data_IF_090646339524
#
_entry.id   IF_090646339524
#
_cell.length_a   1.000
_cell.length_b   1.000
_cell.length_c   1.000
_cell.angle_alpha   90.00
_cell.angle_beta   90.00
_cell.angle_gamma   90.00
#
_symmetry.space_group_name_H-M   'P 1'
#
loop_
_entity.id
_entity.type
_entity.pdbx_description
1 polymer ?
#
# COMPACT_ATOMS: atom_id res chain seq x y z
N UNK A 1 -26.29 -35.94 -6.22
CA UNK A 1 -25.55 -36.24 -6.24
C UNK A 1 -24.27 -36.25 -5.65
N UNK A 2 -24.08 -35.47 -4.50
CA UNK A 2 -22.86 -34.84 -4.10
C UNK A 2 -21.25 -35.67 -3.27
N UNK A 3 -20.52 -35.66 -5.03
CA UNK A 3 -19.02 -36.44 -4.31
C UNK A 3 -18.31 -35.16 -3.16
N UNK A 4 -18.28 -35.33 -2.12
CA UNK A 4 -16.84 -35.24 -1.37
C UNK A 4 -15.66 -34.98 -2.25
N UNK A 5 -15.34 -33.67 -2.78
CA UNK A 5 -14.15 -33.86 -2.86
C UNK A 5 -12.92 -33.54 -2.13
N UNK A 6 -12.00 -34.51 -2.24
CA UNK A 6 -10.58 -34.69 -1.14
C UNK A 6 -9.98 -33.38 -1.07
N UNK A 7 -9.47 -33.51 0.30
CA UNK A 7 -8.75 -32.33 0.53
C UNK A 7 -7.54 -31.44 0.04
N UNK A 8 -7.21 -33.03 -1.41
CA UNK A 8 -5.95 -32.83 -1.95
C UNK A 8 -6.38 -31.95 -3.15
N UNK A 9 -7.23 -32.36 -3.63
CA UNK A 9 -8.15 -31.36 -4.39
C UNK A 9 -8.70 -30.13 -4.70
N UNK A 10 -8.99 -29.85 -3.17
CA UNK A 10 -9.27 -28.26 -3.00
C UNK A 10 -8.01 -27.03 -3.16
N UNK A 11 -6.84 -28.00 -2.87
CA UNK A 11 -5.45 -27.23 -2.89
C UNK A 11 -5.50 -26.75 -4.52
N UNK A 12 -5.74 -27.34 -5.57
CA UNK A 12 -5.41 -27.32 -7.05
C UNK A 12 -6.25 -25.87 -7.56
N UNK A 13 -8.03 -26.44 -6.80
CA UNK A 13 -8.36 -26.17 -7.64
C UNK A 13 -9.12 -24.88 -7.11
N UNK A 14 -8.96 -24.49 -6.16
CA UNK A 14 -8.96 -22.79 -5.82
C UNK A 14 -8.72 -22.49 -6.41
N UNK A 15 -6.97 -22.20 -6.20
CA UNK A 15 -6.30 -20.85 -7.19
C UNK A 15 -6.90 -21.15 -9.03
N UNK A 16 -7.13 -21.81 -9.59
CA UNK A 16 -7.63 -21.84 -10.65
C UNK A 16 -8.98 -21.40 -10.73
N UNK A 17 -9.55 -21.37 -9.32
CA UNK A 17 -10.73 -20.52 -9.54
C UNK A 17 -10.71 -18.83 -9.52
N UNK A 18 -9.73 -18.73 -9.18
CA UNK A 18 -8.99 -17.24 -8.39
C UNK A 18 -8.59 -16.75 -9.85
N UNK A 19 -7.69 -17.56 -10.73
CA UNK A 19 -7.51 -16.76 -11.61
C UNK A 19 -8.69 -16.92 -12.87
N UNK A 20 -9.64 -17.78 -12.68
CA UNK A 20 -10.61 -17.20 -14.02
C UNK A 20 -11.64 -16.20 -12.97
N UNK A 21 -11.81 -15.80 -11.69
CA UNK A 21 -12.81 -14.72 -11.10
C UNK A 21 -11.79 -13.50 -11.55
N UNK A 22 -10.54 -13.52 -11.30
CA UNK A 22 -9.86 -11.90 -11.62
C UNK A 22 -9.54 -11.81 -12.91
N UNK A 23 -9.80 -12.75 -14.30
CA UNK A 23 -9.43 -12.84 -15.68
C UNK A 23 -10.65 -11.85 -16.42
N UNK A 24 -10.26 -11.16 -17.21
CA UNK A 24 -11.21 -10.27 -18.14
C UNK A 24 -12.28 -10.76 -18.52
N UNK A 25 -12.33 -11.83 -19.13
CA UNK A 25 -13.91 -12.85 -19.45
C UNK A 25 -14.75 -13.10 -18.30
N UNK A 26 -16.15 -12.07 -18.34
CA UNK A 26 -16.57 -11.96 -17.31
C UNK A 26 -17.71 -13.20 -17.65
N UNK A 27 -17.92 -14.25 -18.60
CA UNK A 27 -18.45 -15.46 -18.92
C UNK A 27 -17.96 -16.51 -17.86
N UNK A 28 -16.50 -16.47 -17.13
CA UNK A 28 -16.17 -17.49 -16.15
C UNK A 28 -16.92 -16.95 -14.94
N UNK A 29 -16.32 -15.47 -14.80
CA UNK A 29 -17.06 -15.37 -13.19
C UNK A 29 -17.81 -15.89 -12.28
N UNK A 30 -19.27 -15.93 -13.04
CA UNK A 30 -20.04 -16.77 -12.42
C UNK A 30 -20.56 -18.34 -12.21
N UNK A 31 -19.67 -18.98 -13.33
CA UNK A 31 -19.26 -20.27 -12.90
C UNK A 31 -18.64 -20.39 -11.61
N UNK A 32 -17.15 -19.86 -12.05
CA UNK A 32 -16.25 -20.23 -11.05
C UNK A 32 -16.75 -19.63 -9.23
N UNK A 33 -17.53 -18.95 -9.04
CA UNK A 33 -18.08 -18.37 -8.29
C UNK A 33 -18.78 -19.17 -7.61
N UNK A 34 -19.95 -20.09 -8.73
CA UNK A 34 -21.05 -21.21 -8.11
C UNK A 34 -20.11 -22.29 -7.07
N UNK A 35 -18.98 -22.56 -8.42
CA UNK A 35 -17.67 -24.14 -7.93
C UNK A 35 -16.94 -23.22 -6.41
N UNK A 36 -17.08 -22.58 -6.12
CA UNK A 36 -15.76 -21.88 -5.17
C UNK A 36 -16.97 -22.29 -3.93
N UNK A 37 -18.57 -21.43 -4.16
CA UNK A 37 -19.30 -21.45 -3.06
C UNK A 37 -19.57 -22.90 -2.96
N UNK A 38 -19.52 -24.00 -3.84
CA UNK A 38 -19.94 -25.57 -3.52
C UNK A 38 -18.35 -25.97 -2.26
N UNK A 39 -17.17 -25.14 -2.55
CA UNK A 39 -16.08 -25.96 -1.74
C UNK A 39 -15.98 -25.53 -0.59
N UNK A 40 -16.49 -23.83 -0.29
CA UNK A 40 -17.16 -23.32 1.19
C UNK A 40 -18.06 -23.93 1.88
N UNK A 41 -18.96 -24.14 1.19
CA UNK A 41 -19.54 -25.06 1.69
C UNK A 41 -19.31 -26.56 2.23
N UNK A 42 -19.05 -27.07 1.44
CA UNK A 42 -18.38 -28.54 2.26
C UNK A 42 -17.15 -28.57 2.98
N UNK A 43 -16.45 -27.43 3.19
CA UNK A 43 -15.03 -27.12 4.52
C UNK A 43 -15.90 -26.37 5.36
N UNK A 44 -15.90 -27.09 6.81
CA UNK A 44 -16.16 -26.35 8.25
C UNK A 44 -15.24 -25.74 7.88
N UNK A 45 -13.79 -25.48 7.82
CA UNK A 45 -12.46 -24.68 8.58
C UNK A 45 -12.44 -23.69 7.45
N UNK A 46 -13.87 -23.57 6.57
CA UNK A 46 -13.68 -22.15 5.87
C UNK A 46 -12.87 -21.04 6.08
N UNK A 47 -12.01 -20.79 7.39
CA UNK A 47 -11.36 -19.80 7.81
C UNK A 47 -9.74 -20.03 7.28
N UNK A 48 -9.28 -21.10 7.17
CA UNK A 48 -8.29 -21.52 6.64
C UNK A 48 -8.24 -21.03 5.41
N UNK A 49 -8.63 -21.98 4.56
CA UNK A 49 -8.72 -21.42 3.10
C UNK A 49 -9.49 -20.04 2.59
N UNK A 50 -10.56 -19.16 3.63
CA UNK A 50 -10.53 -18.09 3.42
C UNK A 50 -9.24 -17.06 3.77
N UNK A 51 -8.68 -16.89 4.92
CA UNK A 51 -6.94 -16.64 4.95
C UNK A 51 -5.98 -16.70 3.63
N UNK A 52 -5.71 -18.48 3.38
CA UNK A 52 -4.77 -19.08 2.51
C UNK A 52 -4.56 -18.05 1.28
N UNK A 53 -6.08 -18.48 0.65
CA UNK A 53 -6.62 -17.96 -0.81
C UNK A 53 -6.87 -16.22 -0.55
N UNK A 54 -6.34 -15.42 0.62
CA UNK A 54 -7.16 -14.33 0.52
C UNK A 54 -8.50 -14.12 -0.24
N UNK A 55 -9.50 -14.65 -0.08
CA UNK A 55 -10.99 -14.94 -0.46
C UNK A 55 -11.74 -13.37 -0.07
N UNK A 56 -11.42 -12.73 1.04
CA UNK A 56 -12.21 -11.50 0.80
C UNK A 56 -11.61 -10.65 0.18
N UNK A 57 -10.91 -9.78 0.03
CA UNK A 57 -10.45 -8.76 -1.23
C UNK A 57 -11.16 -9.45 -2.79
N UNK A 58 -11.17 -10.51 -3.06
CA UNK A 58 -11.37 -11.18 -4.27
C UNK A 58 -13.05 -10.86 -4.20
N UNK A 59 -13.96 -11.47 -3.18
CA UNK A 59 -14.96 -11.37 -3.42
C UNK A 59 -15.85 -9.72 -3.05
N UNK A 60 -14.78 -8.99 -2.49
CA UNK A 60 -15.32 -7.87 -2.13
C UNK A 60 -15.38 -6.57 -3.66
N UNK A 61 -14.76 -7.17 -4.44
CA UNK A 61 -14.43 -6.53 -6.28
C UNK A 61 -16.03 -6.70 -6.76
N UNK A 62 -16.85 -8.17 -6.52
CA UNK A 62 -18.38 -8.40 -6.37
C UNK A 62 -19.22 -7.39 -5.86
N UNK A 63 -19.25 -7.51 -4.50
CA UNK A 63 -19.78 -7.39 -3.73
C UNK A 63 -20.00 -5.81 -3.63
N UNK A 64 -19.28 -4.93 -4.20
CA UNK A 64 -18.57 -3.77 -4.42
C UNK A 64 -19.22 -2.59 -5.48
N UNK A 65 -19.66 -3.87 -6.39
CA UNK A 65 -20.69 -3.06 -7.84
C UNK A 65 -21.82 -3.79 -7.12
N UNK A 66 -22.39 -2.78 -6.16
CA UNK A 66 -24.19 -2.83 -5.85
C UNK A 66 -25.26 -2.64 -7.48
N UNK A 67 -24.74 -4.03 -7.91
CA UNK A 67 -25.88 -4.21 -9.01
C UNK A 67 -26.08 -5.88 -8.49
N UNK A 68 -27.54 -5.95 -8.68
CA UNK A 68 -28.40 -7.02 -8.48
C UNK A 68 -28.11 -8.39 -9.28
N UNK A 69 -26.85 -8.31 -10.14
CA UNK A 69 -26.40 -9.22 -11.05
C UNK A 69 -26.09 -10.60 -10.14
N UNK A 70 -25.70 -11.48 -10.97
CA UNK A 70 -25.43 -13.01 -10.30
C UNK A 70 -23.96 -13.18 -9.57
N UNK A 71 -23.12 -12.27 -10.09
CA UNK A 71 -21.85 -12.17 -9.43
C UNK A 71 -22.11 -11.89 -8.11
N UNK A 72 -22.71 -10.75 -7.87
CA UNK A 72 -22.85 -10.15 -6.56
C UNK A 72 -23.48 -10.74 -5.49
N UNK A 73 -24.81 -11.76 -5.90
CA UNK A 73 -25.84 -12.58 -4.92
C UNK A 73 -24.23 -13.54 -4.79
N UNK A 74 -23.54 -14.37 -5.82
CA UNK A 74 -22.96 -15.18 -5.57
C UNK A 74 -21.65 -15.11 -4.28
N UNK A 75 -21.25 -14.06 -4.52
CA UNK A 75 -19.83 -13.57 -4.06
C UNK A 75 -21.10 -12.71 -2.53
N UNK A 76 -21.57 -12.82 -2.47
CA UNK A 76 -22.00 -11.69 -1.11
C UNK A 76 -22.96 -13.22 -0.41
N UNK A 77 -22.92 -14.03 -0.89
CA UNK A 77 -23.19 -15.31 -0.26
C UNK A 77 -22.50 -15.85 0.18
N UNK A 78 -21.14 -16.35 -0.72
CA UNK A 78 -19.73 -16.39 -0.19
C UNK A 78 -19.66 -15.81 1.57
N UNK A 79 -19.41 -14.54 1.01
CA UNK A 79 -19.14 -13.83 2.21
C UNK A 79 -19.85 -13.88 3.40
N UNK A 80 -21.18 -14.18 3.27
CA UNK A 80 -21.90 -14.42 4.40
C UNK A 80 -21.30 -15.87 4.78
N UNK A 81 -21.37 -16.70 4.49
CA UNK A 81 -20.92 -18.21 4.56
C UNK A 81 -20.00 -17.93 5.25
N UNK A 82 -18.48 -17.43 4.75
CA UNK A 82 -17.42 -17.46 5.69
C UNK A 82 -17.56 -16.83 7.31
N UNK A 83 -18.52 -15.71 6.91
CA UNK A 83 -18.73 -14.83 7.77
C UNK A 83 -18.91 -15.39 9.25
N UNK A 84 -20.42 -16.05 8.94
CA UNK A 84 -21.13 -16.87 9.82
C UNK A 84 -20.07 -18.08 10.63
N UNK A 85 -19.30 -19.26 9.52
CA UNK A 85 -18.13 -20.16 10.15
C UNK A 85 -17.41 -19.61 10.81
N UNK A 86 -16.99 -18.23 10.65
CA UNK A 86 -15.29 -17.70 10.84
C UNK A 86 -15.52 -16.77 12.18
N UNK A 87 -16.94 -15.99 12.07
CA UNK A 87 -16.95 -15.03 13.14
C UNK A 87 -17.52 -15.38 14.50
N UNK A 88 -18.38 -15.08 14.98
CA UNK A 88 -18.77 -14.63 16.55
C UNK A 88 -19.35 -16.16 16.80
N UNK A 89 -19.09 -16.70 17.82
CA UNK A 89 -20.15 -18.38 18.22
C UNK A 89 -21.07 -18.04 19.13
N UNK A 90 -21.00 -16.18 19.42
CA UNK A 90 -22.20 -15.58 20.41
C UNK A 90 -23.38 -15.85 19.35
N UNK A 91 -24.54 -16.56 19.74
CA UNK A 91 -25.87 -16.97 19.55
C UNK A 91 -26.51 -15.82 18.90
N UNK A 92 -26.27 -14.69 20.03
CA UNK A 92 -26.96 -13.64 19.39
C UNK A 92 -26.65 -12.88 18.15
N UNK A 93 -25.37 -12.72 17.61
CA UNK A 93 -24.63 -12.50 16.42
C UNK A 93 -25.18 -13.96 15.28
N UNK A 94 -25.36 -14.44 15.52
CA UNK A 94 -25.19 -15.32 14.37
C UNK A 94 -26.72 -15.00 14.09
N UNK A 95 -28.02 -15.21 15.23
CA UNK A 95 -28.69 -15.16 14.64
C UNK A 95 -29.64 -13.98 14.44
N UNK A 96 -28.76 -12.39 14.49
CA UNK A 96 -28.95 -11.41 13.17
C UNK A 96 -28.71 -11.97 12.11
N UNK A 97 -27.72 -12.59 11.65
CA UNK A 97 -27.13 -13.03 10.30
C UNK A 97 -28.65 -13.80 10.03
N UNK A 98 -28.51 -14.64 10.51
CA UNK A 98 -30.02 -15.65 9.88
C UNK A 98 -31.23 -15.01 9.52
N UNK A 99 -31.56 -13.89 10.35
CA UNK A 99 -32.73 -13.20 10.05
C UNK A 99 -32.64 -12.36 8.84
N UNK A 100 -31.72 -11.43 9.15
CA UNK A 100 -31.13 -10.74 7.87
C UNK A 100 -31.96 -10.17 6.74
N UNK A 101 -31.94 -11.56 6.12
CA UNK A 101 -32.76 -11.76 4.75
C UNK A 101 -34.36 -11.56 4.97
N UNK A 102 -35.14 -12.07 6.05
CA UNK A 102 -36.25 -11.77 6.50
C UNK A 102 -36.30 -9.86 6.44
N UNK A 103 -35.30 -9.25 7.11
CA UNK A 103 -35.12 -7.64 7.68
C UNK A 103 -35.40 -7.51 6.17
N UNK A 104 -34.22 -7.55 5.50
CA UNK A 104 -34.82 -7.03 3.87
C UNK A 104 -35.83 -7.31 3.71
N UNK A 105 -36.22 -8.37 3.42
CA UNK A 105 -37.97 -8.41 2.66
C UNK A 105 -39.14 -7.48 3.31
N UNK A 106 -38.50 -7.40 4.43
CA UNK A 106 -39.94 -6.38 5.76
C UNK A 106 -39.64 -5.12 5.19
N UNK A 107 -38.29 -4.30 4.57
CA UNK A 107 -38.31 -3.22 3.74
C UNK A 107 -38.98 -3.13 2.58
N UNK A 108 -39.46 -4.42 1.84
CA UNK A 108 -39.64 -4.22 0.52
C UNK A 108 -41.02 -3.26 0.17
N UNK A 109 -40.61 -2.60 -1.38
CA UNK A 109 -41.72 -1.74 -1.56
C UNK A 109 -43.14 -2.45 -1.99
N UNK A 110 -42.63 -4.04 -2.39
CA UNK A 110 -43.66 -4.95 -2.72
C UNK A 110 -44.26 -5.15 -1.40
N UNK A 111 -45.92 -4.98 -1.16
CA UNK A 111 -46.93 -5.34 -0.03
C UNK A 111 -46.55 -6.41 0.02
N UNK A 112 -46.57 -7.38 -0.72
CA UNK A 112 -46.86 -8.80 -0.69
C UNK A 112 -45.49 -9.54 0.14
N UNK A 113 -44.08 -9.13 -0.50
CA UNK A 113 -43.07 -9.53 0.19
C UNK A 113 -43.11 -9.16 1.78
N UNK A 114 -43.28 -7.53 1.93
CA UNK A 114 -42.87 -7.09 3.03
C UNK A 114 -43.94 -7.69 4.15
N UNK A 115 -45.48 -8.18 3.72
CA UNK A 115 -45.74 -8.73 4.56
C UNK A 115 -45.53 -9.68 5.20
N UNK A 116 -45.56 -10.77 3.97
CA UNK A 116 -44.83 -12.21 4.51
C UNK A 116 -43.26 -12.43 4.77
N UNK A 117 -42.42 -11.11 4.95
CA UNK A 117 -41.30 -10.71 6.09
C UNK A 117 -41.85 -10.59 7.26
N UNK A 118 -43.01 -9.45 7.35
CA UNK A 118 -43.28 -9.31 8.69
C UNK A 118 -44.01 -10.18 9.36
N UNK A 119 -44.56 -11.17 9.05
CA UNK A 119 -44.96 -12.23 9.47
C UNK A 119 -44.29 -13.41 9.95
N UNK A 120 -43.46 -13.76 8.90
CA UNK A 120 -42.13 -15.32 8.78
C UNK A 120 -41.12 -14.10 10.73
N UNK A 121 -41.11 -12.99 9.94
CA UNK A 121 -40.47 -12.49 11.61
C UNK A 121 -40.99 -12.87 12.82
N UNK A 122 -42.11 -12.54 13.04
CA UNK A 122 -43.51 -12.58 13.96
C UNK A 122 -43.23 -13.98 14.62
N UNK A 123 -43.55 -14.73 13.94
CA UNK A 123 -43.57 -15.92 13.91
C UNK A 123 -42.12 -16.79 14.63
N UNK A 124 -41.17 -16.07 13.61
CA UNK A 124 -39.42 -16.53 14.36
C UNK A 124 -39.16 -16.08 16.11
N UNK A 125 -39.83 -14.81 16.28
CA UNK A 125 -40.07 -13.97 17.52
C UNK A 125 -40.70 -14.90 18.80
N UNK A 126 -41.84 -15.30 18.03
CA UNK A 126 -42.80 -15.91 18.92
C UNK A 126 -41.89 -17.68 19.57
N UNK A 127 -41.29 -18.14 18.47
CA UNK A 127 -40.56 -19.31 18.99
C UNK A 127 -39.25 -19.01 19.54
N UNK A 128 -38.80 -17.98 19.20
CA UNK A 128 -36.78 -18.16 19.45
C UNK A 128 -36.54 -16.81 20.42
N UNK A 129 -35.62 -17.11 21.29
CA UNK A 129 -35.82 -16.28 22.89
C UNK A 129 -34.79 -15.61 21.85
N UNK A 130 -33.42 -16.47 21.40
CA UNK A 130 -32.20 -15.80 20.78
C UNK A 130 -32.20 -14.54 19.52
N UNK A 131 -33.30 -15.24 19.11
CA UNK A 131 -34.25 -13.87 17.64
C UNK A 131 -34.29 -12.46 18.14
N UNK A 132 -34.83 -12.95 19.35
CA UNK A 132 -35.91 -11.92 20.16
C UNK A 132 -34.36 -10.73 20.73
N UNK A 133 -33.46 -11.71 21.48
CA UNK A 133 -32.43 -10.98 22.03
C UNK A 133 -31.45 -10.38 20.84
N UNK A 134 -31.70 -10.98 19.64
CA UNK A 134 -30.68 -10.43 18.43
C UNK A 134 -31.46 -9.19 17.98
N UNK A 135 -32.78 -9.04 17.95
CA UNK A 135 -34.04 -8.04 17.36
C UNK A 135 -33.54 -6.37 18.51
N UNK A 136 -33.15 -7.34 19.85
CA UNK A 136 -33.38 -5.84 20.34
C UNK A 136 -31.68 -5.39 20.50
N UNK A 137 -30.79 -5.96 20.32
CA UNK A 137 -29.26 -5.59 20.50
C UNK A 137 -28.54 -5.49 19.44
N UNK A 138 -29.08 -5.87 17.70
CA UNK A 138 -28.04 -5.77 16.58
C UNK A 138 -28.55 -4.83 15.40
N UNK A 139 -29.44 -3.37 16.10
CA UNK A 139 -29.75 -2.49 15.62
C UNK A 139 -31.04 -2.45 14.93
N UNK A 140 -31.72 -3.55 14.92
CA UNK A 140 -33.19 -3.81 14.43
C UNK A 140 -33.85 -2.27 14.85
N UNK A 141 -33.94 -2.26 16.24
CA UNK A 141 -34.85 -0.70 16.58
C UNK A 141 -34.21 0.47 16.38
N UNK A 142 -33.30 0.58 15.81
CA UNK A 142 -33.00 2.09 15.29
C UNK A 142 -32.92 1.50 13.49
N UNK A 143 -33.36 0.98 12.92
CA UNK A 143 -33.38 1.00 11.62
C UNK A 143 -35.15 1.28 11.83
N UNK A 144 -35.72 0.33 12.32
CA UNK A 144 -37.37 1.18 13.48
C UNK A 144 -37.30 2.51 12.89
N UNK A 145 -36.76 2.85 13.99
CA UNK A 145 -36.81 4.15 14.25
C UNK A 145 -36.59 5.27 13.26
N UNK A 146 -35.47 5.00 12.37
CA UNK A 146 -34.84 5.78 11.16
C UNK A 146 -36.45 5.67 10.14
N UNK A 147 -37.28 4.48 9.79
CA UNK A 147 -38.23 3.84 9.19
C UNK A 147 -39.06 5.00 9.04
N UNK A 148 -39.07 5.32 10.49
CA UNK A 148 -40.35 6.68 11.01
C UNK A 148 -40.03 7.84 10.66
N UNK A 149 -38.62 7.90 11.34
CA UNK A 149 -38.23 9.97 10.97
C UNK A 149 -37.95 9.85 9.50
N UNK A 150 -37.80 9.01 9.18
CA UNK A 150 -37.67 10.03 7.61
C UNK A 150 -38.83 9.98 6.76
N UNK A 151 -40.05 9.74 7.77
CA UNK A 151 -41.34 9.96 7.35
C UNK A 151 -42.05 11.30 7.51
N UNK A 152 -41.48 11.83 8.52
CA UNK A 152 -42.08 13.06 9.06
C UNK A 152 -41.64 14.27 9.06
N UNK A 153 -40.55 14.21 7.69
CA UNK A 153 -39.85 15.26 7.23
C UNK A 153 -40.86 16.35 6.37
N UNK A 154 -42.10 15.77 5.79
CA UNK A 154 -43.13 16.09 4.42
C UNK A 154 -44.21 17.01 4.78
N UNK A 155 -43.93 17.49 6.25
CA UNK A 155 -44.81 18.52 6.74
C UNK A 155 -44.83 19.85 6.91
N UNK A 156 -43.94 20.26 5.59
CA UNK A 156 -43.64 21.59 5.46
C UNK A 156 -42.71 22.14 4.27
N UNK A 157 -43.69 22.30 3.23
CA UNK A 157 -43.65 23.00 2.00
C UNK A 157 -43.76 22.71 0.71
N UNK A 158 -44.47 23.50 -0.10
CA UNK A 158 -44.55 22.88 -1.38
C UNK A 158 -43.36 22.94 -2.34
N UNK A 159 -43.25 22.43 -3.54
CA UNK A 159 -43.09 22.43 -4.83
C UNK A 159 -42.52 21.39 -5.45
N UNK A 160 -43.29 20.97 -6.58
CA UNK A 160 -42.87 20.29 -7.62
C UNK A 160 -41.37 19.25 -7.53
N UNK A 161 -42.40 17.89 -7.98
CA UNK A 161 -41.37 16.61 -8.98
C UNK A 161 -40.23 16.17 -7.87
N UNK A 162 -40.13 15.99 -6.73
CA UNK A 162 -39.24 15.05 -6.49
C UNK A 162 -39.88 14.09 -5.17
N UNK A 163 -40.22 12.24 -6.11
CA UNK A 163 -40.67 11.36 -4.93
C UNK A 163 -39.71 11.00 -3.82
N UNK A 164 -39.93 11.84 -2.80
CA UNK A 164 -39.05 11.48 -1.80
C UNK A 164 -39.76 10.41 -0.69
N UNK A 165 -37.99 9.37 -1.06
CA UNK A 165 -38.53 8.10 -0.41
C UNK A 165 -39.12 7.59 0.79
N UNK A 166 -40.77 8.09 1.17
CA UNK A 166 -41.55 8.00 2.06
C UNK A 166 -41.37 6.11 2.71
N UNK A 167 -40.89 5.95 3.76
CA UNK A 167 -41.58 4.55 3.68
C UNK A 167 -43.05 4.30 3.58
N UNK A 168 -43.25 3.35 2.85
CA UNK A 168 -44.72 2.79 2.52
C UNK A 168 -45.46 2.37 3.62
N UNK A 169 -46.91 2.52 3.81
CA UNK A 169 -47.91 2.47 4.73
C UNK A 169 -47.64 0.48 5.11
N UNK A 170 -47.63 -0.30 4.28
CA UNK A 170 -47.49 -1.47 4.58
C UNK A 170 -46.06 -1.88 5.62
N UNK A 171 -45.22 -1.28 5.20
CA UNK A 171 -43.78 -1.76 5.74
C UNK A 171 -43.88 -1.19 7.46
N UNK A 172 -44.46 0.17 7.72
CA UNK A 172 -44.64 0.98 9.14
C UNK A 172 -45.62 0.16 9.54
N UNK A 173 -47.01 -0.64 9.02
CA UNK A 173 -47.63 -1.43 9.73
C UNK A 173 -47.23 -2.62 10.86
N UNK A 174 -45.85 -3.22 9.67
CA UNK A 174 -45.47 -4.09 9.73
C UNK A 174 -43.85 -4.34 10.37
N UNK A 175 -43.80 -3.01 11.16
CA UNK A 175 -42.88 -2.98 11.64
C UNK A 175 -43.14 -2.30 13.10
N UNK A 176 -44.30 -1.98 13.32
CA UNK A 176 -45.08 -1.64 14.44
C UNK A 176 -46.25 -3.10 15.26
N UNK A 177 -46.02 -4.03 13.91
CA UNK A 177 -46.38 -5.34 14.52
C UNK A 177 -45.45 -6.30 15.05
N UNK A 178 -44.17 -6.03 14.77
CA UNK A 178 -42.96 -6.85 14.97
C UNK A 178 -42.39 -6.11 16.71
N UNK A 179 -42.50 -5.23 16.58
CA UNK A 179 -41.96 -4.50 18.23
C UNK A 179 -42.95 -4.35 18.95
N UNK A 180 -44.57 -4.33 18.79
CA UNK A 180 -45.61 -4.77 19.62
C UNK A 180 -45.37 -6.28 20.01
N UNK A 181 -44.66 -7.16 19.34
CA UNK A 181 -44.39 -8.63 19.72
C UNK A 181 -43.01 -8.51 20.80
N UNK A 182 -42.24 -7.43 20.06
CA UNK A 182 -41.10 -8.09 20.95
C UNK A 182 -41.24 -7.20 22.77
N UNK A 183 -41.99 -6.37 22.87
CA UNK A 183 -42.24 -5.74 23.61
C UNK A 183 -43.59 -6.37 24.42
N UNK A 184 -43.90 -7.34 23.59
CA UNK A 184 -44.76 -7.87 25.03
C UNK A 184 -44.22 -9.77 25.31
N UNK A 185 -42.87 -9.44 24.65
CA UNK A 185 -42.41 -11.12 24.64
C UNK A 185 -40.88 -11.21 25.21
N UNK A 186 -40.15 -9.74 25.45
CA UNK A 186 -38.81 -9.99 26.15
C UNK A 186 -38.96 -8.99 27.27
N UNK A 187 -38.12 -8.96 28.23
CA UNK A 187 -38.64 -8.73 29.82
C UNK A 187 -37.38 -7.68 29.82
N UNK A 188 -36.25 -7.11 28.66
CA UNK A 188 -35.57 -6.35 28.76
C UNK A 188 -35.74 -5.37 27.91
N UNK A 189 -36.53 -3.93 28.08
CA UNK A 189 -37.22 -3.52 27.33
C UNK A 189 -36.59 -2.04 26.60
N UNK A 190 -35.23 -1.63 28.24
CA UNK A 190 -34.58 -0.77 27.67
C UNK A 190 -34.31 -0.39 25.86
N UNK A 191 -33.62 -1.22 24.95
CA UNK A 191 -33.56 -1.16 23.46
C UNK A 191 -34.55 0.47 22.93
N UNK A 192 -35.68 -0.52 23.36
CA UNK A 192 -37.19 -0.03 22.97
C UNK A 192 -37.69 1.23 23.14
N UNK A 193 -37.05 1.77 23.96
CA UNK A 193 -37.31 3.11 25.21
C UNK A 193 -36.99 4.44 24.22
N UNK A 194 -36.06 4.55 22.63
CA UNK A 194 -35.83 5.05 21.60
C UNK A 194 -36.87 5.61 20.95
N UNK A 195 -37.81 4.55 20.66
CA UNK A 195 -39.08 4.47 19.85
C UNK A 195 -39.81 5.55 20.77
N UNK A 196 -39.82 6.07 21.79
CA UNK A 196 -41.16 6.19 23.09
C UNK A 196 -41.53 7.87 22.00
N UNK A 197 -40.58 8.66 21.82
CA UNK A 197 -40.61 9.91 20.94
C UNK A 197 -42.05 9.68 19.72
N UNK A 198 -40.89 8.93 18.96
CA UNK A 198 -42.20 8.71 17.64
C UNK A 198 -43.15 7.72 17.76
N UNK A 199 -43.40 6.77 18.90
CA UNK A 199 -44.78 6.34 19.30
C UNK A 199 -45.87 6.94 19.69
N UNK A 200 -45.15 7.98 20.83
CA UNK A 200 -46.07 9.42 21.21
C UNK A 200 -46.14 10.49 19.86
N UNK A 201 -45.63 10.41 19.26
CA UNK A 201 -45.90 11.73 17.74
C UNK A 201 -47.12 11.03 16.98
N UNK A 202 -46.70 9.59 16.28
CA UNK A 202 -47.87 8.54 15.78
C UNK A 202 -48.82 8.35 16.95
N UNK A 203 -49.22 8.26 18.27
CA UNK A 203 -50.70 8.48 18.81
C UNK A 203 -51.23 9.18 18.50
N UNK A 204 -50.83 10.48 18.62
CA UNK A 204 -51.04 11.71 17.96
C UNK A 204 -51.88 12.02 16.64
N UNK A 205 -50.90 11.68 15.66
CA UNK A 205 -50.71 12.22 14.55
C UNK A 205 -50.71 11.18 13.42
N UNK A 206 -50.65 10.13 13.89
CA UNK A 206 -50.73 8.59 13.15
C UNK A 206 -51.96 8.56 12.23
N UNK A 207 -51.80 7.62 11.13
CA UNK A 207 -53.42 7.53 10.84
C UNK A 207 -53.96 5.93 11.37
N UNK A 208 -55.25 5.81 11.23
CA UNK A 208 -55.93 4.98 11.88
C UNK A 208 -55.42 4.03 12.60
N UNK A 209 -54.60 2.84 12.02
CA UNK A 209 -54.79 1.46 12.62
C UNK A 209 -52.70 1.94 12.88
N UNK A 210 -52.39 2.81 12.22
CA UNK A 210 -50.63 3.24 13.18
C UNK A 210 -50.98 3.76 14.21
N UNK A 211 -51.73 4.45 14.42
CA UNK A 211 -52.59 4.92 15.77
C UNK A 211 -52.71 3.95 16.86
N UNK A 212 -54.10 3.32 16.51
CA UNK A 212 -54.08 2.10 17.44
C UNK A 212 -52.28 1.45 17.25
N UNK A 213 -51.83 1.08 16.58
CA UNK A 213 -50.57 -0.13 17.28
C UNK A 213 -50.11 0.81 17.77
N UNK A 214 -49.27 1.82 17.51
CA UNK A 214 -48.68 2.60 18.20
C UNK A 214 -48.96 3.16 19.85
N UNK A 215 -50.27 3.49 20.55
CA UNK A 215 -51.22 3.50 21.41
C UNK A 215 -50.99 1.71 22.25
N UNK A 216 -51.29 0.59 21.80
CA UNK A 216 -51.19 -0.46 22.04
C UNK A 216 -49.66 -0.98 22.89
N UNK A 217 -48.80 -0.21 21.87
CA UNK A 217 -46.87 -0.87 22.02
C UNK A 217 -46.61 0.45 23.22
N UNK A 218 -47.31 1.49 22.99
CA UNK A 218 -46.94 2.73 24.27
C UNK A 218 -47.46 1.96 26.08
N UNK A 219 -48.84 1.22 25.77
CA UNK A 219 -49.78 0.89 27.08
C UNK A 219 -48.61 0.09 27.62
N UNK A 220 -47.92 -0.61 26.47
CA UNK A 220 -46.68 -2.07 27.18
C UNK A 220 -45.47 -1.62 27.65
N UNK A 221 -45.30 -0.46 27.14
CA UNK A 221 -43.87 0.35 27.71
C UNK A 221 -44.20 1.13 28.92
N UNK A 222 -45.45 1.74 29.39
CA UNK A 222 -45.46 2.64 30.18
C UNK A 222 -45.61 2.27 31.95
N UNK A 223 -46.15 0.77 32.18
CA UNK A 223 -46.66 0.43 33.04
C UNK A 223 -44.98 -0.44 33.60
N UNK A 224 -44.44 -0.75 32.77
CA UNK A 224 -42.82 -1.23 32.79
C UNK A 224 -42.26 -0.44 33.56
N UNK A 225 -41.62 0.87 33.09
CA UNK A 225 -41.08 1.73 33.39
C UNK A 225 -41.66 2.30 34.42
N UNK A 226 -42.65 2.53 34.98
CA UNK A 226 -43.29 2.73 35.93
C UNK A 226 -43.08 1.97 37.36
N UNK A 227 -42.40 0.89 37.52
CA UNK A 227 -42.54 -0.27 38.63
C UNK A 227 -41.03 0.44 39.18
N UNK A 228 -40.56 1.46 39.07
CA UNK A 228 -39.31 1.81 39.66
C UNK A 228 -39.77 2.74 40.42
N UNK A 229 -41.02 2.98 40.57
CA UNK A 229 -41.46 4.17 42.04
C UNK A 229 -43.05 4.16 42.24
N UNK A 230 -43.48 3.90 43.50
CA UNK A 230 -44.37 3.87 43.67
C UNK A 230 -44.54 4.05 45.55
N UNK A 231 -45.02 5.05 45.93
CA UNK A 231 -46.12 5.27 47.41
C UNK A 231 -46.91 6.82 47.18
N UNK A 232 -47.90 7.01 47.72
CA UNK A 232 -49.01 7.48 47.49
C UNK A 232 -49.09 8.73 48.28
N UNK A 233 -49.44 9.87 47.82
CA UNK A 233 -50.97 10.52 48.07
C UNK A 233 -50.65 11.57 49.21
N UNK A 234 -49.68 11.39 50.23
CA UNK A 234 -49.55 12.91 50.93
C UNK A 234 -48.15 13.06 50.84
N UNK A 235 -47.00 12.94 49.95
CA UNK A 235 -45.67 13.64 49.66
C UNK A 235 -45.98 13.93 48.44
N UNK A 236 -47.01 14.96 47.57
CA UNK A 236 -47.26 15.88 46.24
C UNK A 236 -46.47 16.69 46.87
N UNK A 237 -46.47 17.45 48.14
CA UNK A 237 -45.59 18.78 47.58
C UNK A 237 -44.19 18.83 48.11
N UNK A 238 -43.97 17.74 49.02
CA UNK A 238 -42.67 17.40 49.36
C UNK A 238 -42.06 16.71 48.05
N UNK A 239 -42.78 15.55 47.33
CA UNK A 239 -41.89 15.37 46.04
C UNK A 239 -42.12 16.06 44.95
N UNK A 240 -42.99 17.42 44.98
CA UNK A 240 -42.61 18.29 43.65
C UNK A 240 -41.80 18.97 44.12
N UNK A 241 -41.10 19.15 45.08
CA UNK A 241 -39.92 19.94 45.59
C UNK A 241 -38.85 19.64 45.55
N UNK A 242 -38.71 17.63 45.61
CA UNK A 242 -37.59 17.05 45.30
C UNK A 242 -37.23 16.65 44.22
N UNK A 243 -38.26 17.10 43.06
CA UNK A 243 -38.50 16.65 41.51
C UNK A 243 -37.79 18.31 41.00
N UNK A 244 -38.29 19.29 41.62
CA UNK A 244 -37.89 20.52 41.24
C UNK A 244 -36.19 20.91 41.38
N UNK A 245 -35.64 20.12 42.46
CA UNK A 245 -34.44 20.01 42.58
C UNK A 245 -33.93 19.07 41.79
N UNK A 246 -34.45 18.12 41.87
CA UNK A 246 -33.60 16.75 40.80
C UNK A 246 -34.05 17.48 39.40
N UNK A 247 -34.41 18.22 38.69
CA UNK A 247 -34.64 19.02 37.50
C UNK A 247 -33.73 19.91 37.04
N UNK A 248 -33.79 20.85 38.19
CA UNK A 248 -32.45 21.70 38.28
C UNK A 248 -30.81 21.13 38.29
N UNK A 249 -30.67 19.99 39.16
CA UNK A 249 -29.67 19.22 39.35
C UNK A 249 -29.29 18.34 38.09
N UNK A 250 -30.29 17.84 37.11
CA UNK A 250 -30.49 17.23 35.71
C UNK A 250 -30.26 18.26 34.85
N UNK A 251 -30.76 19.83 34.96
CA UNK A 251 -30.47 20.78 33.72
C UNK A 251 -29.21 21.42 34.19
N UNK A 252 -28.64 21.46 35.12
CA UNK A 252 -27.04 21.45 35.47
C UNK A 252 -26.04 20.78 34.83
N UNK A 253 -26.26 19.11 35.13
CA UNK A 253 -25.74 18.42 34.64
C UNK A 253 -25.67 18.23 33.08
N UNK A 254 -26.81 18.41 32.26
CA UNK A 254 -26.81 18.45 31.14
C UNK A 254 -26.00 19.96 30.86
N UNK A 255 -26.10 21.07 31.07
CA UNK A 255 -25.67 22.18 30.99
C UNK A 255 -24.01 21.51 30.53
N UNK A 256 -23.79 21.00 31.58
CA UNK A 256 -22.13 20.71 31.80
C UNK A 256 -21.63 19.34 30.74
N UNK A 257 -22.63 19.06 30.59
CA UNK A 257 -22.22 17.36 29.47
C UNK A 257 -22.25 18.10 28.00
N UNK A 258 -23.11 19.39 27.98
CA UNK A 258 -23.19 19.83 26.85
C UNK A 258 -21.89 20.71 26.37
N UNK A 259 -21.21 21.47 27.64
CA UNK A 259 -20.20 21.88 27.50
C UNK A 259 -18.62 20.72 27.76
N UNK A 260 -18.56 19.82 28.22
CA UNK A 260 -18.19 18.60 27.72
C UNK A 260 -17.63 18.49 26.25
N UNK A 261 -19.09 18.17 25.48
CA UNK A 261 -19.63 17.61 24.03
C UNK A 261 -18.35 19.12 23.15
N UNK A 262 -18.97 20.48 23.49
CA UNK A 262 -18.31 21.23 22.88
C UNK A 262 -16.65 21.50 23.06
N UNK A 263 -16.01 20.56 23.72
CA UNK A 263 -14.90 20.67 24.41
C UNK A 263 -14.03 19.49 23.78
N UNK A 264 -14.74 18.80 23.33
CA UNK A 264 -14.64 17.32 22.49
C UNK A 264 -14.65 17.25 20.89
N UNK A 265 -15.92 18.36 20.71
CA UNK A 265 -16.25 18.47 19.26
C UNK A 265 -15.01 19.62 18.72
N UNK A 266 -14.20 20.60 19.66
CA UNK A 266 -13.14 21.41 20.02
C UNK A 266 -11.80 20.72 19.42
N UNK A 267 -11.56 19.36 19.78
CA UNK A 267 -10.40 18.84 20.04
C UNK A 267 -10.30 17.74 18.67
N UNK A 268 -11.57 17.38 18.44
CA UNK A 268 -11.87 16.43 17.29
C UNK A 268 -11.75 17.08 16.38
N UNK A 269 -11.99 18.62 15.93
CA UNK A 269 -11.72 19.84 15.12
C UNK A 269 -10.56 20.11 14.71
N UNK A 270 -9.45 19.80 15.75
CA UNK A 270 -7.79 20.41 15.55
C UNK A 270 -7.58 18.95 15.51
N UNK A 271 -7.87 18.07 15.67
CA UNK A 271 -7.44 16.31 15.16
C UNK A 271 -7.39 16.36 14.12
N UNK A 272 -8.97 16.55 13.21
CA UNK A 272 -8.61 16.27 11.83
C UNK A 272 -7.93 17.54 11.23
N UNK A 273 -8.13 18.62 11.77
CA UNK A 273 -6.95 19.57 10.68
C UNK A 273 -5.65 19.29 10.71
N UNK A 274 -4.72 18.22 12.08
CA UNK A 274 -3.49 17.89 12.14
C UNK A 274 -3.53 16.77 11.10
N UNK A 275 -4.98 15.75 11.02
CA UNK A 275 -4.69 14.71 9.76
C UNK A 275 -4.65 15.10 8.52
N UNK A 276 -5.30 16.06 8.48
CA UNK A 276 -5.50 16.99 6.68
C UNK A 276 -3.75 17.25 6.20
N UNK A 277 -3.30 18.15 7.36
CA UNK A 277 -1.97 18.60 6.83
C UNK A 277 -1.14 17.30 7.02
N UNK A 278 -1.31 17.05 7.18
CA UNK A 278 -0.39 15.25 7.68
C UNK A 278 -0.61 14.11 6.21
N UNK A 279 -1.74 14.25 5.77
CA UNK A 279 -2.09 14.14 4.79
C UNK A 279 -1.46 14.83 3.43
N UNK A 280 -1.51 16.05 3.16
CA UNK A 280 -0.85 16.88 2.23
C UNK A 280 0.70 17.12 2.40
N UNK A 281 1.10 16.18 3.23
CA UNK A 281 2.63 16.41 3.50
C UNK A 281 2.68 14.97 3.14
N UNK A 282 2.38 13.93 2.80
CA UNK A 282 2.52 12.60 2.31
C UNK A 282 2.16 12.69 1.12
N UNK A 283 1.65 13.48 0.39
CA UNK A 283 0.87 14.08 -1.02
C UNK A 283 2.44 14.23 -1.55
N UNK A 284 2.79 15.37 -0.98
CA UNK A 284 4.09 16.10 -1.50
C UNK A 284 5.16 15.27 -1.45
N UNK A 285 5.42 14.65 -0.33
CA UNK A 285 6.50 13.60 -0.15
C UNK A 285 6.08 12.34 -1.26
N UNK A 286 5.27 12.27 -1.75
CA UNK A 286 4.95 11.12 -2.77
C UNK A 286 5.11 11.70 -4.25
N UNK A 287 4.89 12.81 -4.26
CA UNK A 287 5.53 13.59 -5.61
C UNK A 287 6.87 13.64 -5.60
N UNK A 288 7.63 13.86 -4.67
CA UNK A 288 8.69 14.22 -4.65
C UNK A 288 9.50 13.28 -4.87
N UNK A 289 8.95 12.06 -4.37
CA UNK A 289 9.55 10.76 -5.05
C UNK A 289 9.36 10.13 -5.99
N UNK A 290 8.24 10.42 -6.99
CA UNK A 290 7.94 9.95 -7.89
C UNK A 290 9.19 10.74 -9.01
N UNK A 291 9.37 12.03 -8.66
CA UNK A 291 10.11 13.19 -9.55
C UNK A 291 11.50 12.03 -9.57
N UNK A 292 12.00 12.30 -8.48
CA UNK A 292 13.25 11.49 -8.02
C UNK A 292 13.65 10.19 -8.60
N UNK A 293 12.44 9.35 -8.86
CA UNK A 293 12.42 7.96 -9.37
C UNK A 293 12.93 8.32 -10.92
N UNK A 294 12.00 8.89 -11.35
CA UNK A 294 12.08 9.17 -13.25
C UNK A 294 13.09 10.02 -13.13
N UNK A 295 13.93 11.05 -12.46
CA UNK A 295 15.54 11.62 -12.44
C UNK A 295 16.58 10.27 -12.96
N UNK A 296 16.38 9.37 -12.00
CA UNK A 296 17.15 8.14 -11.73
C UNK A 296 17.10 7.41 -13.15
N UNK A 297 16.11 7.32 -13.07
CA UNK A 297 15.62 6.22 -14.52
C UNK A 297 16.60 7.10 -15.52
N UNK A 298 16.30 8.34 -15.37
CA UNK A 298 17.05 9.13 -17.01
C UNK A 298 18.41 8.79 -16.91
N UNK A 299 19.21 9.31 -15.85
CA UNK A 299 20.28 8.87 -15.20
C UNK A 299 20.82 7.58 -15.69
N UNK A 300 20.75 6.55 -15.19
CA UNK A 300 20.63 4.99 -15.82
C UNK A 300 20.74 4.65 -17.37
N UNK A 301 19.71 5.24 -17.97
CA UNK A 301 19.68 4.95 -19.59
C UNK A 301 20.70 5.89 -20.06
N UNK A 302 21.26 7.38 -19.32
CA UNK A 302 22.40 7.46 -19.89
C UNK A 302 23.74 7.26 -20.06
N UNK A 303 23.87 6.59 -18.44
CA UNK A 303 25.27 6.28 -17.63
C UNK A 303 25.38 4.42 -18.78
N UNK A 304 24.03 3.55 -19.41
CA UNK A 304 23.92 2.99 -20.52
C UNK A 304 24.55 3.26 -21.56
N UNK A 305 23.90 4.74 -22.14
CA UNK A 305 24.75 4.90 -23.21
C UNK A 305 26.25 5.30 -23.29
N UNK A 306 26.53 6.02 -22.87
CA UNK A 306 27.65 5.94 -22.28
C UNK A 306 28.61 4.40 -22.14
N UNK A 307 27.83 4.09 -21.78
CA UNK A 307 28.87 1.97 -21.48
C UNK A 307 28.77 2.13 -22.88
N UNK A 308 27.81 1.68 -23.28
CA UNK A 308 27.81 1.13 -24.81
C UNK A 308 28.92 2.34 -25.80
N UNK A 309 29.00 3.40 -25.55
CA UNK A 309 29.45 4.44 -26.42
C UNK A 309 31.39 3.99 -25.90
N UNK A 310 31.22 4.01 -24.55
CA UNK A 310 32.68 3.68 -24.31
C UNK A 310 33.08 2.00 -24.84
N UNK A 311 32.28 1.09 -25.01
CA UNK A 311 32.73 -0.36 -25.45
C UNK A 311 32.59 -0.24 -26.86
N UNK A 312 32.38 0.45 -27.27
CA UNK A 312 32.15 0.34 -29.33
C UNK A 312 33.60 1.09 -29.14
N UNK A 313 34.39 2.67 -28.31
CA UNK A 313 35.05 2.74 -28.58
C UNK A 313 36.63 2.56 -28.55
N UNK A 314 36.38 0.93 -27.76
CA UNK A 314 37.26 0.45 -27.24
C UNK A 314 37.59 -0.59 -28.15
N UNK A 315 36.66 -1.07 -28.50
CA UNK A 315 36.39 -2.20 -30.11
C UNK A 315 37.05 -1.45 -31.03
N UNK A 316 36.74 0.16 -31.39
CA UNK A 316 37.54 0.76 -32.48
C UNK A 316 38.88 1.04 -32.38
N UNK A 317 39.14 1.09 -31.05
CA UNK A 317 41.18 1.19 -31.30
C UNK A 317 41.77 -0.12 -31.30
N UNK A 318 40.76 -1.43 -30.91
CA UNK A 318 41.27 -2.56 -31.35
C UNK A 318 41.21 -2.56 -32.36
N UNK A 319 40.25 -2.09 -33.20
CA UNK A 319 40.55 -2.49 -34.93
C UNK A 319 41.50 -1.69 -35.65
N UNK A 320 41.96 0.01 -34.95
CA UNK A 320 42.82 0.38 -35.50
C UNK A 320 44.50 0.17 -34.90
N UNK A 321 44.58 -1.03 -33.87
CA UNK A 321 45.54 -1.89 -33.70
C UNK A 321 45.76 -3.22 -34.27
N UNK A 322 44.34 -3.45 -34.71
CA UNK A 322 44.70 -4.22 -35.78
C UNK A 322 44.50 -4.52 -37.41
N UNK A 323 44.44 -3.01 -38.06
CA UNK A 323 45.45 -2.73 -38.62
C UNK A 323 46.65 -3.31 -38.80
N UNK A 324 47.18 -4.54 -40.22
CA UNK A 324 48.19 -4.95 -39.67
C UNK A 324 49.44 -3.46 -39.89
N UNK A 325 50.20 -2.86 -38.94
CA UNK A 325 51.28 -2.34 -38.46
C UNK A 325 52.35 -3.22 -39.33
N UNK A 326 52.22 -2.84 -40.97
CA UNK A 326 53.56 -3.57 -41.19
C UNK A 326 54.78 -3.31 -40.67
N UNK A 327 55.46 -4.88 -40.34
CA UNK A 327 56.60 -5.16 -39.55
C UNK A 327 57.34 -4.41 -39.75
N UNK A 328 57.90 -2.85 -39.69
CA UNK A 328 58.89 -2.59 -40.13
C UNK A 328 60.36 -3.19 -39.84
N UNK A 329 60.98 -3.76 -40.66
CA UNK A 329 62.75 -4.56 -40.04
C UNK A 329 63.01 -3.86 -38.87
N UNK A 330 63.31 -5.03 -38.24
CA UNK A 330 63.34 -5.13 -36.50
C UNK A 330 65.11 -4.90 -36.64
N UNK A 331 65.66 -4.06 -37.38
CA UNK A 331 67.30 -3.58 -37.32
C UNK A 331 67.41 -2.24 -37.23
N UNK A 332 67.20 -1.30 -36.42
CA UNK A 332 68.06 -0.72 -35.97
C UNK A 332 69.60 -0.42 -35.90
N UNK A 333 70.46 -0.72 -36.39
CA UNK A 333 71.67 -0.91 -35.87
C UNK A 333 72.25 0.76 -35.50
N UNK A 334 72.00 0.97 -34.06
CA UNK A 334 72.95 1.74 -33.40
C UNK A 334 74.38 2.32 -33.28
N UNK A 335 74.74 2.76 -33.99
CA UNK A 335 75.87 3.16 -33.83
C UNK A 335 76.73 4.17 -33.13
N UNK A 336 77.39 4.04 -32.52
CA UNK A 336 78.69 4.76 -31.72
C UNK A 336 79.42 5.33 -32.47
N UNK A 337 79.29 6.84 -32.34
CA UNK A 337 80.50 7.68 -32.50
C UNK A 337 81.24 8.23 -31.41
N UNK A 338 82.56 7.51 -32.28
CA UNK A 338 83.78 7.17 -31.58
C UNK A 338 84.61 8.72 -31.55
N UNK A 339 83.82 9.94 -30.86
CA UNK A 339 84.49 10.73 -30.38
C UNK A 339 86.47 10.81 -30.30
N UNK A 340 86.60 9.63 -29.93
CA UNK A 340 87.89 9.72 -28.81
C UNK A 340 88.52 8.58 -28.93
N UNK A 341 88.97 7.71 -30.26
CA UNK A 341 89.21 6.41 -30.50
C UNK A 341 90.62 5.69 -29.67
N UNK A 342 91.33 6.45 -29.86
CA UNK A 342 92.71 6.40 -28.48
C UNK A 342 92.46 5.97 -26.96
N UNK A 343 91.11 6.34 -26.61
CA UNK A 343 91.18 6.19 -25.14
C UNK A 343 89.91 5.11 -25.06
N UNK A 344 89.10 4.42 -26.05
CA UNK A 344 88.04 3.27 -25.63
C UNK A 344 88.19 2.25 -27.01
N UNK A 345 87.46 1.40 -26.46
CA UNK A 345 87.26 0.56 -27.22
C UNK A 345 85.56 -0.24 -26.66
N UNK A 346 85.32 -0.39 -28.13
CA UNK A 346 83.78 -1.10 -28.28
C UNK A 346 83.85 -2.97 -28.76
N UNK A 347 83.03 -2.95 -28.29
CA UNK A 347 82.87 -4.16 -28.39
C UNK A 347 81.16 -5.21 -28.43
N UNK A 348 80.67 -5.69 -29.40
CA UNK A 348 79.18 -6.07 -29.13
C UNK A 348 79.10 -7.28 -28.47
N UNK A 349 78.04 -7.35 -27.24
CA UNK A 349 77.75 -8.24 -26.83
C UNK A 349 76.77 -9.54 -27.17
N UNK A 350 75.88 -8.69 -27.96
CA UNK A 350 74.78 -9.43 -28.20
C UNK A 350 73.86 -9.12 -29.76
N UNK A 351 74.75 -8.16 -30.59
CA UNK A 351 74.09 -7.45 -31.54
C UNK A 351 73.03 -6.32 -31.06
N UNK A 352 72.51 -6.24 -30.20
CA UNK A 352 71.41 -5.30 -29.71
C UNK A 352 72.40 -4.44 -28.84
N UNK A 353 73.61 -4.79 -27.81
CA UNK A 353 73.98 -4.05 -26.87
C UNK A 353 75.04 -3.96 -27.31
N UNK A 354 76.01 -2.75 -27.10
CA UNK A 354 77.76 -2.46 -27.31
C UNK A 354 78.18 -2.20 -26.18
N UNK A 355 78.91 -2.99 -25.71
CA UNK A 355 80.31 -2.52 -24.53
C UNK A 355 81.21 -1.32 -24.40
N UNK A 356 80.77 0.00 -24.25
CA UNK A 356 82.31 0.40 -23.83
C UNK A 356 83.00 0.17 -22.86
N UNK A 357 84.43 0.54 -22.86
CA UNK A 357 85.69 -0.49 -22.50
C UNK A 357 86.37 0.90 -22.21
N UNK A 358 86.65 1.72 -21.47
CA UNK A 358 87.54 2.65 -21.08
C UNK A 358 89.21 2.13 -20.87
N UNK A 359 90.24 2.80 -21.43
CA UNK A 359 91.46 2.58 -21.57
C UNK A 359 92.62 3.73 -20.41
N UNK A 360 91.93 4.14 -20.33
CA UNK A 360 92.77 5.46 -19.13
C UNK A 360 91.69 6.50 -18.57
N UNK A 361 92.44 6.85 -17.19
CA UNK A 361 91.48 7.93 -16.32
C UNK A 361 91.48 9.06 -16.74
N UNK A 362 90.28 9.34 -17.82
CA UNK A 362 90.07 10.80 -18.42
C UNK A 362 88.58 10.77 -18.58
N UNK A 363 88.33 12.20 -18.63
CA UNK A 363 86.82 12.26 -18.53
C UNK A 363 86.21 12.00 -20.22
N UNK A 364 85.79 11.16 -20.83
CA UNK A 364 85.32 10.63 -22.09
C UNK A 364 84.02 10.83 -22.67
N UNK A 365 83.72 11.25 -23.75
CA UNK A 365 81.73 10.83 -24.13
C UNK A 365 81.96 10.09 -25.39
N UNK A 366 81.08 9.86 -25.39
CA UNK A 366 80.20 9.24 -26.69
C UNK A 366 78.50 9.45 -26.90
N UNK A 367 78.55 9.73 -28.60
CA UNK A 367 77.12 10.09 -28.96
C UNK A 367 76.27 9.02 -29.39
N UNK A 368 75.43 8.91 -29.80
CA UNK A 368 75.13 7.97 -30.96
C UNK A 368 75.38 8.87 -32.55
N UNK A 369 75.29 8.06 -33.36
CA UNK A 369 75.49 8.49 -34.97
C UNK A 369 73.89 9.14 -35.12
N UNK A 370 73.29 8.14 -34.56
CA UNK A 370 71.53 8.42 -35.50
C UNK A 370 70.98 9.87 -34.34
N UNK A 371 70.14 10.50 -35.21
CA UNK A 371 69.51 11.48 -34.49
C UNK A 371 67.86 11.19 -34.30
N UNK A 372 67.62 10.94 -32.93
CA UNK A 372 66.24 10.72 -32.56
C UNK A 372 65.12 11.59 -32.81
N UNK A 373 64.89 11.17 -33.98
CA UNK A 373 63.74 12.87 -34.33
C UNK A 373 62.31 12.09 -34.69
N UNK A 374 61.04 12.66 -34.23
CA UNK A 374 60.02 12.17 -34.08
C UNK A 374 59.41 10.51 -33.50
N UNK A 375 58.54 10.46 -32.28
CA UNK A 375 58.23 9.69 -31.16
C UNK A 375 58.99 9.14 -30.22
N UNK A 376 58.47 8.14 -29.64
CA UNK A 376 59.10 7.91 -28.51
C UNK A 376 60.21 6.97 -28.72
N UNK A 377 61.22 7.01 -27.98
CA UNK A 377 62.18 6.41 -27.53
C UNK A 377 62.89 5.72 -26.38
N UNK A 378 63.22 4.25 -26.23
CA UNK A 378 63.71 3.77 -25.27
C UNK A 378 65.21 3.93 -25.62
N UNK A 379 65.65 3.83 -24.36
CA UNK A 379 67.37 2.89 -24.35
C UNK A 379 67.83 2.62 -22.87
N UNK A 380 68.38 1.38 -23.00
CA UNK A 380 68.84 0.83 -21.82
C UNK A 380 70.35 0.67 -21.61
N UNK A 381 70.92 1.21 -20.49
CA UNK A 381 71.84 1.36 -20.18
C UNK A 381 72.37 0.90 -19.00
N UNK A 382 73.56 0.41 -18.48
CA UNK A 382 73.90 -0.60 -17.62
C UNK A 382 75.94 0.23 -17.45
N UNK A 383 76.06 0.76 -15.92
CA UNK A 383 77.51 0.92 -15.97
C UNK A 383 77.83 0.40 -15.04
N UNK A 384 79.29 -0.03 -15.31
CA UNK A 384 79.78 -0.94 -14.54
C UNK A 384 81.15 -0.12 -14.15
N UNK A 385 80.74 0.52 -12.62
CA UNK A 385 82.21 1.57 -12.14
C UNK A 385 82.11 1.06 -11.16
N UNK A 386 83.33 1.54 -10.23
CA UNK A 386 83.44 0.99 -8.99
C UNK A 386 83.96 2.37 -8.25
N UNK A 387 83.35 2.99 -7.01
CA UNK A 387 83.63 3.96 -6.40
C UNK A 387 85.11 4.76 -6.97
N UNK A 388 86.39 4.08 -7.16
CA UNK A 388 87.45 4.97 -7.57
C UNK A 388 87.43 5.07 -8.99
N UNK A 389 86.20 4.45 -9.73
CA UNK A 389 86.68 4.66 -11.42
C UNK A 389 86.11 5.72 -12.10
N UNK A 390 84.76 6.63 -11.16
CA UNK A 390 84.37 7.55 -11.70
C UNK A 390 83.04 7.57 -11.87
N UNK A 391 82.10 8.36 -12.57
CA UNK A 391 80.88 8.43 -12.47
C UNK A 391 80.40 8.29 -13.98
N UNK A 392 79.71 7.48 -14.53
CA UNK A 392 78.93 7.07 -15.82
C UNK A 392 77.48 8.35 -15.92
N UNK A 393 77.19 8.72 -17.11
CA UNK A 393 76.24 9.08 -17.08
C UNK A 393 75.64 9.42 -18.21
N UNK A 394 73.91 8.83 -18.32
CA UNK A 394 73.47 9.64 -19.83
C UNK A 394 73.22 10.59 -19.50
N UNK A 395 72.60 10.98 -20.99
CA UNK A 395 72.10 12.54 -21.55
C UNK A 395 71.88 12.98 -22.85
N UNK A 396 70.94 13.89 -22.69
CA UNK A 396 70.43 13.86 -24.09
C UNK A 396 70.77 15.33 -24.54
N UNK A 397 71.47 15.64 -26.01
CA UNK A 397 71.69 16.71 -26.32
C UNK A 397 70.58 17.40 -27.93
N UNK A 398 70.92 18.59 -27.91
CA UNK A 398 70.29 18.72 -29.33
C UNK A 398 71.21 18.42 -30.44
N UNK A 399 70.85 17.90 -31.11
CA UNK A 399 71.58 17.45 -32.32
C UNK A 399 72.85 18.33 -33.25
N UNK A 400 72.58 19.72 -33.29
CA UNK A 400 73.48 20.98 -33.80
C UNK A 400 74.39 21.34 -32.08
N UNK A 401 74.31 20.18 -31.20
CA UNK A 401 74.95 20.56 -30.28
C UNK A 401 76.66 19.46 -30.48
N UNK A 402 77.72 20.25 -30.90
CA UNK A 402 79.11 19.90 -30.99
C UNK A 402 79.63 19.80 -29.27
N UNK A 403 79.68 18.44 -28.84
CA UNK A 403 80.50 18.00 -27.48
C UNK A 403 81.86 18.52 -27.65
N UNK A 404 82.62 18.66 -26.36
CA UNK A 404 83.99 19.70 -27.16
C UNK A 404 84.46 18.01 -25.74
N UNK A 405 85.71 17.57 -26.05
CA UNK A 405 86.60 16.65 -25.55
C UNK A 405 87.72 17.39 -24.87
N UNK A 406 88.13 16.67 -23.48
CA UNK A 406 87.15 16.44 -22.71
C UNK A 406 86.10 17.28 -22.18
N UNK A 407 85.12 16.71 -21.74
CA UNK A 407 83.94 17.06 -21.48
C UNK A 407 83.35 16.37 -20.21
N UNK A 408 83.23 17.27 -18.85
CA UNK A 408 82.11 16.78 -17.88
C UNK A 408 80.94 17.01 -17.64
N UNK A 409 79.96 16.20 -17.46
CA UNK A 409 78.55 16.33 -17.41
C UNK A 409 77.90 17.62 -17.13
N UNK A 410 78.67 18.04 -15.88
CA UNK A 410 78.23 19.08 -15.16
C UNK A 410 78.59 20.40 -15.79
N UNK A 411 79.44 20.28 -16.84
CA UNK A 411 80.33 21.96 -17.92
C UNK A 411 79.83 22.44 -18.71
N UNK A 412 78.55 22.34 -19.25
CA UNK A 412 78.19 22.77 -20.30
C UNK A 412 76.62 22.77 -20.26
N UNK A 413 75.94 24.15 -20.63
CA UNK A 413 74.26 24.04 -20.20
C UNK A 413 73.32 23.68 -21.04
N UNK A 414 74.12 22.70 -21.96
CA UNK A 414 72.85 22.29 -23.07
C UNK A 414 72.26 20.72 -22.90
N UNK A 415 72.68 20.22 -21.80
CA UNK A 415 72.42 18.66 -21.08
C UNK A 415 70.99 18.65 -20.68
N UNK A 416 69.98 18.30 -21.52
CA UNK A 416 68.88 18.12 -20.80
C UNK A 416 67.63 17.35 -20.05
N UNK A 417 69.12 17.01 -19.87
CA UNK A 417 68.60 15.22 -18.36
C UNK A 417 70.15 14.85 -18.25
N UNK A 418 70.53 14.27 -17.06
CA UNK A 418 71.52 14.13 -16.12
C UNK A 418 71.40 13.02 -15.19
N UNK A 419 71.55 11.65 -15.74
CA UNK A 419 70.97 10.14 -14.75
C UNK A 419 72.58 9.63 -14.52
N UNK A 420 73.08 9.40 -13.52
CA UNK A 420 74.18 8.88 -13.34
C UNK A 420 74.58 8.49 -11.72
#
# INVERSE_FOLDING_TARGET
>A
MFGSTAGADVTTIIPHLIEEIESDNANLHAPSLRQLLEIILDNRESKDLSLKYKLMPLLNKFAGNIEKNEEFVLSTTILHVIGVRNGSDDKTILAGAAIDSIIHSLFSRDEKTSKSGSKALCELIEENEIIRHSLMRTGFISKVQYAFINSSQSSSSSSSSQTESTTPYHVKCGLLDIVHRLVATVDDLQPTSILIPILTELKNNGEKDIQKKAVNIFLLLNPQVAKSSSFESKEKDDEIKLLKEGMEREKAEKEKNKEELKRKEEELLRERRRADEAEQKIHRLAQDKEYEKQENEKKEAELKKLEDENENLKSNQKQQIENPIQKLPQDFPIAIHNINSTYQNFSDINGVMKKITQKKDFHICSSLTQVMENGIWDLEAQFNTTQEDGAGALGIVQDTFNIPVPCYPGSNSSTAFFCG
#
